data_IF_145376786613
#
_entry.id   IF_145376786613
#
_cell.length_a   1.000
_cell.length_b   1.000
_cell.length_c   1.000
_cell.angle_alpha   90.00
_cell.angle_beta   90.00
_cell.angle_gamma   90.00
#
_symmetry.space_group_name_H-M   'P 1'
#
loop_
_entity.id
_entity.type
_entity.pdbx_description
1 polymer ?
#
# COMPACT_ATOMS: atom_id res chain seq x y z
N UNK A 1 0.00 -2.13 3.01
CA UNK A 1 -0.87 -2.43 1.83
C UNK A 1 -1.02 -1.28 0.41
N UNK A 2 -0.47 -1.48 -0.63
CA UNK A 2 -0.23 -0.80 -1.38
C UNK A 2 -1.06 -0.94 -2.49
N UNK A 3 -2.48 -0.28 -2.37
CA UNK A 3 -3.79 -0.03 -3.50
C UNK A 3 -4.69 1.06 -3.62
N UNK A 4 -3.50 2.13 -4.38
CA UNK A 4 -3.03 3.27 -4.64
C UNK A 4 -5.17 3.32 -5.38
N UNK A 5 -5.91 4.43 -4.66
CA UNK A 5 -7.31 5.21 -5.02
C UNK A 5 -6.77 5.80 -6.36
N UNK A 6 -7.63 6.43 -6.77
CA UNK A 6 -7.79 7.12 -7.84
C UNK A 6 -7.33 9.01 -7.73
N UNK A 7 -7.64 8.98 -6.03
CA UNK A 7 -7.23 10.21 -5.53
C UNK A 7 -6.02 10.23 -4.82
N UNK A 8 -5.66 8.96 -4.27
CA UNK A 8 -4.19 8.98 -4.04
C UNK A 8 -3.15 8.60 -5.24
N UNK A 9 -3.67 8.02 -6.00
CA UNK A 9 -2.57 8.41 -7.30
C UNK A 9 -2.16 9.59 -8.00
N UNK A 10 -3.55 10.98 -7.59
CA UNK A 10 -2.95 12.12 -8.07
C UNK A 10 -2.08 12.66 -6.82
N UNK A 11 -2.68 12.07 -5.60
CA UNK A 11 -1.51 12.91 -4.47
C UNK A 11 -0.57 12.73 -4.88
N UNK A 12 -0.11 10.94 -5.14
CA UNK A 12 1.39 10.27 -5.13
C UNK A 12 2.40 11.10 -6.12
N UNK A 13 1.03 11.31 -7.33
CA UNK A 13 1.61 12.13 -8.43
C UNK A 13 2.56 13.43 -8.02
N UNK A 14 1.90 14.16 -7.06
CA UNK A 14 1.92 15.30 -6.94
C UNK A 14 3.90 15.61 -6.47
N UNK A 15 4.11 16.83 -6.63
CA UNK A 15 6.27 17.23 -6.38
C UNK A 15 5.60 17.17 -5.01
N UNK A 16 5.04 17.87 -4.23
CA UNK A 16 5.13 18.19 -3.05
C UNK A 16 5.04 17.23 -1.64
N UNK A 17 4.25 15.94 -1.54
CA UNK A 17 4.03 14.87 -1.48
C UNK A 17 5.55 14.09 -1.38
N UNK A 18 6.48 13.79 -3.11
CA UNK A 18 6.75 13.14 -2.78
C UNK A 18 8.24 13.90 -2.22
N UNK A 19 8.51 15.00 -1.68
CA UNK A 19 9.31 15.32 -0.87
C UNK A 19 9.82 15.21 0.24
N UNK A 20 8.10 15.39 0.49
CA UNK A 20 7.95 15.34 2.07
C UNK A 20 8.02 14.15 2.74
N UNK A 21 7.92 13.01 2.22
CA UNK A 21 7.92 11.40 2.43
C UNK A 21 9.16 10.91 2.23
N UNK A 22 10.31 11.41 1.56
CA UNK A 22 11.66 10.23 1.26
C UNK A 22 12.26 10.25 2.24
N UNK A 23 12.05 9.00 2.60
CA UNK A 23 13.81 9.30 3.82
C UNK A 23 14.69 8.68 3.25
N UNK A 24 15.71 9.95 4.00
CA UNK A 24 17.01 10.31 3.37
C UNK A 24 17.66 8.99 3.42
N UNK A 25 18.11 8.75 2.41
CA UNK A 25 19.32 7.91 1.85
C UNK A 25 18.19 6.22 0.64
N UNK A 26 17.18 6.45 0.47
CA UNK A 26 16.80 5.66 -0.25
C UNK A 26 17.13 6.54 -1.47
N UNK A 27 18.34 6.13 -2.70
CA UNK A 27 18.32 6.53 -3.89
C UNK A 27 16.88 6.09 -4.70
N UNK A 28 16.33 7.39 -5.47
CA UNK A 28 15.76 6.75 -6.56
C UNK A 28 16.34 5.78 -7.38
N UNK A 29 16.55 4.70 -7.06
CA UNK A 29 16.88 3.57 -7.90
C UNK A 29 15.97 2.58 -8.62
N UNK A 30 15.66 2.97 -9.31
CA UNK A 30 15.15 2.03 -10.43
C UNK A 30 14.07 0.65 -9.83
N UNK A 31 12.99 1.15 -9.20
CA UNK A 31 12.22 0.06 -8.04
C UNK A 31 10.88 0.49 -9.31
N UNK A 32 11.20 0.12 -10.63
CA UNK A 32 10.62 -1.68 -10.47
C UNK A 32 10.09 -1.81 -11.87
N UNK A 33 11.18 -2.39 -12.87
CA UNK A 33 10.65 -3.13 -13.99
C UNK A 33 9.57 -4.74 -13.93
N UNK A 34 10.44 -5.31 -12.88
CA UNK A 34 10.17 -6.92 -12.45
C UNK A 34 9.07 -6.66 -10.95
N UNK A 35 8.19 -7.19 -11.05
CA UNK A 35 6.89 -7.33 -10.03
C UNK A 35 7.91 -8.38 -8.77
N UNK A 36 8.63 -9.34 -9.18
CA UNK A 36 9.06 -10.00 -7.72
C UNK A 36 9.79 -8.92 -6.98
N UNK A 37 10.92 -8.65 -7.78
CA UNK A 37 12.20 -7.85 -6.78
C UNK A 37 11.20 -6.73 -6.21
N UNK A 38 10.79 -6.52 -6.39
CA UNK A 38 8.86 -5.62 -5.21
C UNK A 38 8.78 -6.35 -4.31
N UNK A 39 8.05 -7.53 -4.69
CA UNK A 39 7.72 -8.12 -3.39
C UNK A 39 8.15 -8.49 -2.49
N UNK A 40 9.66 -8.90 -2.72
CA UNK A 40 11.54 -9.24 -1.87
C UNK A 40 11.32 -7.80 -1.09
N UNK A 41 11.59 -6.81 -1.79
CA UNK A 41 11.89 -5.34 -1.17
C UNK A 41 10.76 -4.81 -0.24
N UNK A 42 9.60 -4.95 -0.46
CA UNK A 42 8.00 -5.02 0.45
C UNK A 42 8.55 -6.19 1.84
N UNK A 43 8.88 -7.73 1.71
CA UNK A 43 9.66 -8.42 2.62
C UNK A 43 10.41 -7.67 3.40
N UNK A 44 11.36 -7.05 2.68
CA UNK A 44 12.44 -6.72 3.67
C UNK A 44 12.18 -5.32 4.66
N UNK A 45 11.13 -4.36 3.84
CA UNK A 45 10.47 -3.60 4.63
C UNK A 45 9.71 -3.80 5.66
N UNK A 46 8.86 -4.81 5.56
CA UNK A 46 7.79 -5.36 6.35
C UNK A 46 8.51 -6.21 7.85
N UNK A 47 9.37 -6.65 7.59
CA UNK A 47 10.61 -7.27 8.49
C UNK A 47 10.97 -6.70 9.36
N UNK A 48 11.80 -5.41 8.73
CA UNK A 48 12.80 -4.31 9.27
C UNK A 48 11.45 -3.52 10.05
N UNK A 49 10.03 -3.30 10.25
CA UNK A 49 9.08 -2.55 11.02
C UNK A 49 8.54 -3.65 12.07
N UNK A 50 9.09 -5.02 11.77
CA UNK A 50 8.18 -5.96 13.09
C UNK A 50 6.96 -6.13 12.65
N UNK A 51 5.92 -6.34 10.84
CA UNK A 51 5.37 -6.48 10.43
C UNK A 51 5.39 -7.99 10.55
N UNK A 52 4.36 -8.71 10.94
CA UNK A 52 4.24 -10.52 11.28
C UNK A 52 2.98 -10.47 10.10
N UNK A 53 3.63 -11.51 9.18
CA UNK A 53 2.79 -12.14 8.08
C UNK A 53 1.55 -13.34 8.68
N UNK A 54 0.94 -13.09 9.56
CA UNK A 54 -0.20 -13.60 10.09
C UNK A 54 -0.79 -14.72 9.43
N UNK A 55 -1.20 -14.42 8.05
CA UNK A 55 -2.12 -14.91 7.33
C UNK A 55 -1.18 -15.79 6.20
N UNK A 56 0.25 -15.62 6.42
CA UNK A 56 0.78 -16.28 4.93
C UNK A 56 0.78 -15.23 3.51
N UNK A 57 0.46 -14.50 3.71
CA UNK A 57 -0.07 -13.85 2.69
C UNK A 57 0.94 -13.49 1.62
N UNK A 58 2.47 -13.19 1.97
CA UNK A 58 3.41 -13.06 1.30
C UNK A 58 4.00 -15.04 0.88
N UNK A 59 3.88 -15.88 1.57
CA UNK A 59 4.05 -16.85 0.82
C UNK A 59 2.56 -17.26 -0.29
N UNK A 60 1.37 -16.96 -0.38
CA UNK A 60 0.85 -17.14 -1.20
C UNK A 60 0.50 -15.90 -2.22
N UNK A 61 0.89 -14.77 -2.21
CA UNK A 61 1.14 -14.01 -3.29
C UNK A 61 3.06 -14.41 -3.98
N UNK A 62 3.71 -14.66 -3.20
CA UNK A 62 4.49 -15.65 -4.39
C UNK A 62 4.17 -16.80 -4.95
N UNK A 63 3.36 -17.25 -4.57
CA UNK A 63 2.74 -18.95 -5.12
C UNK A 63 1.82 -18.18 -6.62
N UNK A 64 1.17 -17.20 -6.17
CA UNK A 64 0.63 -16.92 -7.62
C UNK A 64 1.24 -15.99 -8.36
N UNK A 65 2.23 -15.18 -7.99
CA UNK A 65 3.25 -14.79 -8.93
C UNK A 65 4.29 -15.92 -9.83
N UNK A 66 4.42 -17.23 -8.97
CA UNK A 66 5.04 -18.01 -9.89
C UNK A 66 3.84 -18.44 -10.77
N UNK A 67 2.43 -18.72 -10.20
CA UNK A 67 1.86 -19.43 -11.66
C UNK A 67 1.88 -18.56 -12.72
N UNK A 68 1.74 -17.36 -12.33
CA UNK A 68 1.99 -16.33 -13.64
C UNK A 68 3.02 -16.20 -14.42
N UNK A 69 4.03 -16.21 -14.12
CA UNK A 69 5.39 -16.24 -14.56
C UNK A 69 5.76 -17.66 -15.28
N UNK A 70 5.08 -18.54 -14.89
CA UNK A 70 5.41 -20.01 -14.96
C UNK A 70 4.30 -19.38 -16.79
N UNK A 71 3.21 -19.09 -16.46
CA UNK A 71 2.30 -18.95 -17.57
C UNK A 71 2.91 -18.06 -18.45
N UNK A 72 3.33 -17.37 -18.24
CA UNK A 72 3.95 -16.22 -19.48
C UNK A 72 5.10 -16.63 -19.50
N UNK A 73 5.73 -17.64 -19.27
CA UNK A 73 7.16 -17.91 -19.40
C UNK A 73 8.01 -17.09 -19.42
N UNK A 74 8.04 -15.28 -18.87
CA UNK A 74 9.24 -14.65 -18.54
C UNK A 74 9.02 -14.49 -16.94
N UNK A 75 9.43 -13.43 -16.17
CA UNK A 75 9.03 -12.46 -15.67
C UNK A 75 8.28 -11.07 -15.16
N UNK A 76 7.08 -11.43 -14.92
CA UNK A 76 6.11 -10.20 -14.96
C UNK A 76 7.09 -8.68 -14.28
N UNK A 77 6.43 -7.79 -14.95
CA UNK A 77 6.59 -6.28 -15.21
C UNK A 77 5.59 -5.69 -15.01
N UNK A 78 5.66 -4.82 -14.37
CA UNK A 78 5.14 -4.01 -13.58
C UNK A 78 3.78 -2.96 -14.78
N UNK A 79 4.95 -2.99 -15.83
CA UNK A 79 3.85 -2.43 -17.37
C UNK A 79 3.18 -3.42 -17.64
N UNK A 80 3.07 -4.57 -17.85
CA UNK A 80 2.20 -5.29 -18.61
C UNK A 80 1.09 -6.00 -17.97
N UNK A 81 0.18 -4.99 -18.53
CA UNK A 81 -1.68 -4.59 -18.33
C UNK A 81 -2.34 -6.51 -18.33
N UNK A 82 -1.81 -7.00 -19.01
CA UNK A 82 -2.00 -8.42 -19.50
C UNK A 82 -1.43 -9.44 -18.22
N UNK A 83 -0.44 -9.27 -17.81
CA UNK A 83 0.40 -10.10 -16.90
C UNK A 83 -0.26 -9.74 -15.58
N UNK A 84 -0.39 -8.74 -15.27
CA UNK A 84 -1.05 -7.69 -14.25
C UNK A 84 -2.55 -8.34 -14.01
N UNK A 85 -3.33 -8.28 -14.74
CA UNK A 85 -4.80 -8.97 -14.69
C UNK A 85 -4.94 -10.63 -14.20
N UNK A 86 -3.93 -11.20 -15.16
CA UNK A 86 -3.90 -12.47 -14.76
C UNK A 86 -3.16 -12.84 -12.62
N UNK A 87 -2.54 -11.73 -12.57
CA UNK A 87 -1.52 -11.87 -11.34
C UNK A 87 -2.82 -11.38 -10.65
N UNK A 88 -4.02 -10.83 -10.72
CA UNK A 88 -4.89 -10.09 -9.99
C UNK A 88 -6.45 -11.44 -10.01
N UNK A 89 -5.83 -11.64 -11.05
CA UNK A 89 -7.11 -13.45 -11.02
C UNK A 89 -6.96 -13.96 -9.87
N UNK A 90 -5.63 -14.73 -10.18
CA UNK A 90 -4.47 -15.41 -9.37
C UNK A 90 -5.15 -14.76 -7.31
N UNK A 91 -4.14 -13.82 -7.27
CA UNK A 91 -4.79 -13.15 -5.80
C UNK A 91 -6.34 -13.07 -6.02
N UNK A 92 -7.46 -12.97 -6.75
CA UNK A 92 -8.34 -13.11 -6.11
C UNK A 92 -9.58 -14.77 -6.20
N UNK A 93 -8.76 -15.14 -6.24
CA UNK A 93 -9.22 -16.42 -6.22
C UNK A 93 -8.35 -17.16 -4.49
N UNK A 94 -7.39 -16.35 -4.44
CA UNK A 94 -6.48 -16.57 -3.19
C UNK A 94 -7.79 -16.41 -2.15
N UNK A 95 -8.14 -14.82 -2.16
CA UNK A 95 -8.95 -14.39 -1.69
C UNK A 95 -10.18 -14.39 -1.34
N UNK A 96 -10.08 -15.21 -2.00
CA UNK A 96 -11.85 -16.18 -2.29
C UNK A 96 -11.56 -17.92 -1.52
N UNK A 97 -10.70 -18.45 -1.48
CA UNK A 97 -10.74 -19.53 -0.56
C UNK A 97 -10.05 -18.76 0.95
N UNK A 98 -9.48 -17.69 1.37
CA UNK A 98 -9.76 -17.42 2.29
C UNK A 98 -10.35 -16.64 3.29
N UNK A 99 -12.02 -16.69 2.22
CA UNK A 99 -12.93 -16.08 2.80
C UNK A 99 -12.87 -14.91 3.17
N UNK A 100 -12.16 -13.62 2.52
CA UNK A 100 -11.56 -12.08 1.97
C UNK A 100 -12.36 -12.18 1.21
N UNK A 101 -13.69 -11.17 1.75
CA UNK A 101 -14.80 -10.56 0.94
C UNK A 101 -14.35 -8.78 0.45
N UNK A 102 -14.49 -9.10 -0.79
CA UNK A 102 -13.90 -7.67 -1.62
C UNK A 102 -14.41 -6.31 -1.12
N UNK A 103 -15.68 -6.43 -0.23
CA UNK A 103 -15.98 -5.33 0.59
C UNK A 103 -16.38 -4.91 1.93
N UNK A 104 -15.02 -6.28 2.56
CA UNK A 104 -14.22 -6.02 3.74
C UNK A 104 -13.00 -4.87 3.70
N UNK A 105 -12.56 -4.71 2.70
CA UNK A 105 -11.52 -4.06 2.49
C UNK A 105 -11.61 -2.53 2.26
N UNK A 106 -12.95 -2.25 1.36
CA UNK A 106 -13.96 -0.99 1.55
C UNK A 106 -14.03 -0.63 2.26
N UNK A 107 -14.40 -1.23 3.65
CA UNK A 107 -14.78 -0.96 4.83
C UNK A 107 -13.75 -0.72 5.74
N UNK A 108 -12.47 -1.07 5.44
CA UNK A 108 -11.83 -0.72 5.88
C UNK A 108 -10.42 0.32 5.81
N UNK A 109 -10.36 0.59 4.66
CA UNK A 109 -10.43 1.75 3.66
C UNK A 109 -10.65 3.21 4.42
N UNK A 110 -12.37 2.89 4.31
CA UNK A 110 -13.26 4.09 4.72
C UNK A 110 -13.30 3.89 6.59
N UNK A 111 -12.61 3.37 7.02
CA UNK A 111 -12.47 3.14 8.78
C UNK A 111 -10.93 3.46 8.63
N UNK A 112 -10.28 3.86 7.85
CA UNK A 112 -8.48 4.05 8.09
C UNK A 112 -8.66 5.71 7.67
N UNK A 113 -9.77 6.17 6.67
CA UNK A 113 -9.35 7.41 6.37
C UNK A 113 -10.22 8.13 7.32
N UNK A 114 -11.58 7.53 8.08
CA UNK A 114 -12.29 7.86 8.93
C UNK A 114 -11.21 8.48 10.06
N UNK A 115 -10.38 7.49 10.49
CA UNK A 115 -9.68 7.60 11.51
C UNK A 115 -8.72 8.66 12.24
N UNK A 116 -8.22 8.56 10.83
CA UNK A 116 -7.13 9.63 9.99
C UNK A 116 -7.68 11.20 10.26
N UNK A 117 -9.18 11.41 9.40
CA UNK A 117 -9.67 12.61 9.38
C UNK A 117 -9.65 13.06 10.88
N UNK A 118 -10.19 11.97 11.89
CA UNK A 118 -10.37 12.32 13.71
C UNK A 118 -9.63 12.52 14.12
N UNK A 119 -8.20 12.09 13.90
CA UNK A 119 -6.84 12.47 14.57
C UNK A 119 -6.51 14.18 13.94
N UNK A 120 -6.67 14.22 12.88
CA UNK A 120 -6.43 15.58 12.31
C UNK A 120 -7.97 16.86 13.08
N UNK A 121 -8.95 16.26 12.91
CA UNK A 121 -9.65 17.37 13.85
C UNK A 121 -9.58 17.66 15.07
N UNK A 122 -8.52 16.29 16.21
CA UNK A 122 -8.47 16.60 17.52
C UNK A 122 -7.60 17.61 17.64
N UNK A 123 -6.19 17.57 16.99
CA UNK A 123 -4.94 18.25 16.39
C UNK A 123 -5.72 19.67 16.35
N UNK A 124 -6.25 20.19 15.28
CA UNK A 124 -6.73 21.52 15.03
C UNK A 124 -7.49 22.06 15.99
N UNK A 125 -8.28 21.24 16.79
CA UNK A 125 -9.19 21.26 18.04
C UNK A 125 -8.50 21.99 19.24
N UNK A 126 -7.36 21.04 19.51
CA UNK A 126 -6.38 21.73 20.53
C UNK A 126 -5.12 22.83 20.02
N UNK A 127 -5.61 23.04 18.85
CA UNK A 127 -4.42 24.03 18.15
C UNK A 127 -5.04 25.61 18.64
N UNK A 128 -6.62 25.11 17.75
CA UNK A 128 -7.53 26.49 18.49
C UNK A 128 -7.77 26.56 19.80
N UNK A 129 -8.40 25.98 20.71
CA UNK A 129 -8.27 26.50 22.14
C UNK A 129 -6.68 26.57 22.80
N UNK A 130 -5.41 26.10 22.15
CA UNK A 130 -4.06 26.85 22.69
C UNK A 130 -4.46 28.15 22.54
N UNK A 131 -4.46 28.49 20.88
CA UNK A 131 -4.54 29.78 20.66
C UNK A 131 -5.54 30.78 22.02
N UNK A 132 -7.05 29.96 21.45
CA UNK A 132 -7.71 31.01 22.10
C UNK A 132 -7.48 31.09 23.83
N UNK A 133 -6.77 30.27 24.36
CA UNK A 133 -6.14 30.37 25.26
C UNK A 133 -5.17 31.40 25.47
N UNK A 134 -4.56 31.79 24.86
CA UNK A 134 -2.98 32.58 24.58
C UNK A 134 -3.49 34.36 24.28
N UNK A 135 -4.63 34.34 23.68
CA UNK A 135 -5.77 35.88 23.70
C UNK A 135 -6.83 35.97 24.65
N UNK A 136 -6.61 35.11 26.00
CA UNK A 136 -7.45 35.23 27.06
C UNK A 136 -6.40 36.24 28.38
N UNK A 137 -5.07 35.96 28.02
CA UNK A 137 -4.40 36.69 28.72
C UNK A 137 -4.18 37.59 28.62
#
# INVERSE_FOLDING_TARGET
MLLLSRTSARAWASPRFREAHQPAGVSQRRIREDVRSFLEESRIIRRQLGVEDKLGAEKLMFAALDSVEKKLGKALVGDDVKGMALLQEEVNAINKKLGLKDGELEALEQQLETSMAKTDIAAFASEATEKIGTYKK
#
